data_IF_333991558572
#
_entry.id   IF_333991558572
#
_cell.length_a   1.000
_cell.length_b   1.000
_cell.length_c   1.000
_cell.angle_alpha   90.00
_cell.angle_beta   90.00
_cell.angle_gamma   90.00
#
_symmetry.space_group_name_H-M   'P 1'
#
loop_
_entity.id
_entity.type
_entity.pdbx_description
1 polymer ?
#
# COMPACT_ATOMS: atom_id res chain seq x y z
N UNK A 1 2.18 -6.10 23.27
CA UNK A 1 2.82 -6.62 22.32
C UNK A 1 3.48 -5.90 20.91
N UNK A 2 4.79 -6.05 20.93
CA UNK A 2 5.37 -5.40 19.34
C UNK A 2 4.52 -6.10 18.51
N UNK A 3 3.85 -5.58 17.83
CA UNK A 3 3.10 -5.97 16.66
C UNK A 3 4.32 -6.15 15.68
N UNK A 4 4.90 -6.93 14.94
CA UNK A 4 5.50 -7.59 13.27
C UNK A 4 4.44 -7.54 12.69
N UNK A 5 3.01 -6.91 12.69
CA UNK A 5 1.68 -7.15 12.23
C UNK A 5 2.40 -6.71 10.75
N UNK A 6 2.52 -7.45 9.94
CA UNK A 6 2.62 -7.87 8.42
C UNK A 6 1.36 -8.09 7.58
N UNK A 7 0.07 -8.42 8.24
CA UNK A 7 -1.28 -9.15 7.61
C UNK A 7 -2.01 -7.55 7.73
N UNK A 8 -2.41 -6.74 6.65
CA UNK A 8 -3.22 -6.15 6.69
C UNK A 8 -4.93 -6.41 7.27
N UNK A 9 -5.52 -7.65 6.69
CA UNK A 9 -5.93 -8.32 7.23
C UNK A 9 -6.50 -8.17 8.74
N UNK A 10 -5.28 -8.45 9.32
CA UNK A 10 -4.90 -8.78 10.95
C UNK A 10 -5.47 -7.55 11.44
N UNK A 11 -4.60 -6.14 10.70
CA UNK A 11 -4.56 -4.74 11.26
C UNK A 11 -5.80 -3.77 11.10
N UNK A 12 -6.41 -4.29 9.90
CA UNK A 12 -8.09 -3.94 10.19
C UNK A 12 -9.30 -4.68 10.88
N UNK A 13 -9.07 -5.76 10.79
CA UNK A 13 -9.67 -6.67 11.81
C UNK A 13 -9.69 -5.85 13.22
N UNK A 14 -8.13 -5.69 13.50
CA UNK A 14 -7.96 -5.02 15.26
C UNK A 14 -8.03 -3.54 15.16
N UNK A 15 -8.25 -2.49 14.03
CA UNK A 15 -8.84 -1.15 13.95
C UNK A 15 -10.45 -1.39 13.76
N UNK A 16 -10.99 -2.21 13.29
CA UNK A 16 -12.31 -2.05 13.27
C UNK A 16 -12.91 -2.23 14.85
N UNK A 17 -14.21 -0.98 14.99
CA UNK A 17 -15.30 -0.77 16.46
C UNK A 17 -15.49 -2.41 16.51
N UNK A 18 -15.86 -3.53 15.72
CA UNK A 18 -16.67 -4.68 15.93
C UNK A 18 -15.85 -5.82 14.52
N UNK A 19 -16.03 -5.87 13.83
CA UNK A 19 -15.30 -6.80 12.81
C UNK A 19 -15.20 -5.96 11.47
N UNK A 20 -13.97 -6.31 10.81
CA UNK A 20 -13.68 -6.23 9.66
C UNK A 20 -14.22 -6.81 8.57
N UNK A 21 -14.91 -6.54 7.78
CA UNK A 21 -16.23 -7.72 6.34
C UNK A 21 -15.77 -7.43 5.26
N UNK A 22 -14.49 -8.49 5.09
CA UNK A 22 -13.99 -8.51 3.29
C UNK A 22 -14.78 -8.82 2.69
N UNK A 23 -14.52 -8.20 1.37
CA UNK A 23 -15.14 -8.38 0.47
C UNK A 23 -14.96 -9.27 -0.85
N UNK A 24 -15.22 -10.17 -1.70
CA UNK A 24 -14.38 -11.21 -2.36
C UNK A 24 -13.04 -11.49 -1.72
N UNK A 25 -13.23 -12.05 -1.00
CA UNK A 25 -11.84 -12.87 -0.14
C UNK A 25 -11.24 -13.70 -1.52
N UNK A 26 -12.21 -14.63 -1.84
CA UNK A 26 -11.87 -15.61 -2.96
C UNK A 26 -11.27 -15.36 -4.20
N UNK A 27 -11.25 -13.83 -4.21
CA UNK A 27 -11.13 -13.11 -6.03
C UNK A 27 -9.18 -11.91 -5.62
N UNK A 28 -9.01 -12.32 -5.89
CA UNK A 28 -7.46 -11.20 -6.05
C UNK A 28 -7.19 -11.45 -4.46
N UNK A 29 -7.05 -12.14 -3.68
CA UNK A 29 -6.68 -12.47 -2.56
C UNK A 29 -5.76 -11.53 -1.86
N UNK A 30 -4.26 -11.13 -2.79
CA UNK A 30 -3.57 -9.94 -2.50
C UNK A 30 -4.14 -8.95 -2.31
N UNK A 31 -5.28 -8.62 -3.21
CA UNK A 31 -6.16 -6.82 -2.77
C UNK A 31 -6.99 -7.38 -1.63
N UNK A 32 -7.24 -6.96 -0.80
CA UNK A 32 -7.65 -6.50 0.53
C UNK A 32 -9.01 -5.47 -0.05
N UNK A 33 -10.06 -5.69 -0.04
CA UNK A 33 -11.40 -4.43 -0.07
C UNK A 33 -12.14 -5.14 0.83
N UNK A 34 -12.82 -4.27 1.45
CA UNK A 34 -13.86 -4.86 2.56
C UNK A 34 -14.76 -3.13 3.37
N UNK A 35 -15.59 -3.34 4.37
CA UNK A 35 -15.55 -2.42 5.19
C UNK A 35 -15.72 -2.89 6.68
N UNK A 36 -15.55 -1.35 7.43
CA UNK A 36 -15.12 -1.58 9.15
C UNK A 36 -16.01 -0.31 9.15
N UNK A 37 -16.01 -0.43 11.07
CA UNK A 37 -16.87 0.94 11.23
C UNK A 37 -15.27 1.22 12.22
N UNK A 38 -15.14 2.52 12.59
CA UNK A 38 -14.31 3.09 13.06
C UNK A 38 -15.38 4.34 13.98
N UNK A 39 -15.38 4.70 15.45
CA UNK A 39 -15.85 4.83 16.00
C UNK A 39 -17.37 5.37 15.23
N UNK A 40 -18.05 4.20 15.11
CA UNK A 40 -19.36 4.39 14.42
C UNK A 40 -19.52 4.76 13.28
N UNK A 41 -18.79 5.28 12.80
CA UNK A 41 -18.49 5.76 11.26
C UNK A 41 -17.98 4.31 10.06
N UNK A 42 -18.64 4.03 9.01
CA UNK A 42 -18.35 2.89 8.49
C UNK A 42 -17.42 3.32 7.11
N UNK A 43 -16.38 2.46 7.01
CA UNK A 43 -15.50 3.02 6.20
C UNK A 43 -14.99 2.07 4.73
N UNK A 44 -14.82 2.23 4.00
CA UNK A 44 -14.10 1.50 3.00
C UNK A 44 -12.49 0.97 3.05
N UNK A 45 -12.34 -0.06 3.19
CA UNK A 45 -10.43 -0.19 3.36
C UNK A 45 -10.22 -1.48 1.93
N UNK A 46 -9.34 -0.63 1.19
CA UNK A 46 -8.11 -1.15 0.42
C UNK A 46 -7.38 -1.54 0.86
N UNK A 47 -6.49 -2.80 1.08
CA UNK A 47 -5.26 -2.90 1.04
C UNK A 47 -4.60 -3.93 0.44
N UNK A 48 -3.47 -3.90 0.08
CA UNK A 48 -2.44 -5.49 -0.80
C UNK A 48 -1.55 -6.14 0.58
N UNK A 49 -1.85 -7.12 0.20
CA UNK A 49 -0.98 -8.02 0.92
C UNK A 49 -0.01 -9.23 0.09
N UNK A 50 0.83 -9.75 0.51
CA UNK A 50 1.75 -11.08 0.13
C UNK A 50 1.37 -12.17 0.74
N UNK A 51 0.47 -12.46 1.55
CA UNK A 51 0.53 -13.86 2.38
C UNK A 51 -0.81 -13.86 2.94
N UNK A 52 -1.03 -15.17 3.18
CA UNK A 52 -2.03 -14.97 4.20
C UNK A 52 -1.59 -15.68 5.70
N UNK A 53 -2.41 -15.52 6.38
CA UNK A 53 -1.82 -16.03 7.92
C UNK A 53 -3.05 -16.33 8.29
N UNK A 54 -2.98 -17.09 9.71
CA UNK A 54 -3.81 -17.97 10.63
C UNK A 54 -4.29 -17.19 11.45
N UNK A 55 -4.95 -17.68 12.73
CA UNK A 55 -5.16 -17.09 13.54
C UNK A 55 -4.22 -17.01 14.90
N UNK A 56 -3.09 -18.05 14.43
CA UNK A 56 -1.71 -17.61 15.33
C UNK A 56 -1.15 -16.77 14.80
N UNK A 57 -0.98 -15.98 13.80
CA UNK A 57 -0.01 -15.54 13.18
C UNK A 57 0.96 -16.04 12.08
N UNK A 58 0.56 -17.20 11.77
CA UNK A 58 2.04 -18.14 11.10
C UNK A 58 0.98 -17.99 10.09
N UNK A 59 2.23 -17.84 8.92
CA UNK A 59 1.78 -17.86 7.16
C UNK A 59 1.36 -19.06 6.95
N UNK A 60 0.49 -19.19 6.01
CA UNK A 60 -0.01 -20.19 5.63
C UNK A 60 0.10 -20.43 4.25
N UNK A 61 -0.23 -19.40 3.28
CA UNK A 61 0.40 -19.24 1.91
C UNK A 61 1.33 -17.97 1.31
N UNK A 62 1.85 -18.26 0.16
CA UNK A 62 2.31 -16.85 -0.47
C UNK A 62 0.90 -16.36 -1.81
N UNK A 63 0.94 -15.14 -1.57
CA UNK A 63 0.49 -14.42 -2.76
C UNK A 63 1.01 -14.03 -3.72
N UNK A 64 0.17 -13.12 -4.52
CA UNK A 64 1.58 -13.11 -5.50
C UNK A 64 2.26 -11.83 -4.75
N UNK A 65 3.33 -11.55 -5.13
CA UNK A 65 4.44 -10.73 -5.26
C UNK A 65 4.23 -9.12 -6.01
N UNK A 66 3.71 -8.58 -5.51
CA UNK A 66 3.32 -7.47 -5.78
C UNK A 66 1.60 -7.33 -6.22
N UNK A 67 1.25 -6.14 -6.98
CA UNK A 67 -0.02 -5.91 -7.28
C UNK A 67 -0.02 -6.34 -9.03
N UNK A 68 -1.35 -6.75 -8.98
CA UNK A 68 -1.99 -7.52 -10.00
C UNK A 68 -2.61 -7.36 -10.96
N UNK A 69 -3.33 -7.52 -11.96
CA UNK A 69 -4.12 -6.98 -12.95
C UNK A 69 -5.40 -7.45 -12.01
N UNK A 70 -5.79 -8.34 -11.65
CA UNK A 70 -7.46 -8.58 -10.85
C UNK A 70 -7.26 -7.96 -9.80
N UNK A 71 -6.24 -7.76 -9.13
CA UNK A 71 -6.16 -6.96 -7.83
C UNK A 71 -6.27 -5.87 -7.90
N UNK A 72 -5.96 -5.03 -9.02
CA UNK A 72 -5.90 -3.47 -9.09
C UNK A 72 -7.19 -3.53 -10.00
N UNK A 73 -8.20 -3.93 -10.50
CA UNK A 73 -9.14 -4.02 -11.12
C UNK A 73 -10.38 -4.27 -9.96
N UNK A 74 -10.05 -5.12 -8.98
CA UNK A 74 -11.07 -5.40 -7.82
C UNK A 74 -10.72 -4.30 -6.81
N UNK A 75 -9.93 -3.72 -6.38
CA UNK A 75 -9.81 -2.10 -6.44
C UNK A 75 -10.72 -1.01 -6.71
N UNK A 76 -10.26 -0.94 -8.03
CA UNK A 76 -11.07 0.08 -8.96
C UNK A 76 -12.67 0.21 -8.56
N UNK A 77 -13.00 -1.31 -8.93
CA UNK A 77 -14.11 -1.65 -8.81
C UNK A 77 -14.79 -0.77 -7.19
N UNK A 78 -14.16 -1.94 -6.14
CA UNK A 78 -14.35 -1.20 -5.14
C UNK A 78 -14.25 0.48 -4.95
N UNK A 79 -13.54 1.15 -4.84
CA UNK A 79 -13.36 2.11 -4.85
C UNK A 79 -14.72 2.99 -5.40
N UNK A 80 -15.07 2.83 -6.49
CA UNK A 80 -15.61 3.63 -7.27
C UNK A 80 -17.06 3.30 -6.46
N UNK A 81 -17.72 2.36 -6.22
CA UNK A 81 -18.72 1.78 -5.30
C UNK A 81 -18.50 2.94 -4.09
N UNK A 82 -17.72 2.92 -3.47
CA UNK A 82 -17.39 3.79 -1.92
C UNK A 82 -17.57 5.53 -2.50
N UNK A 83 -17.17 5.46 -3.27
CA UNK A 83 -17.04 6.91 -3.91
C UNK A 83 -19.12 7.41 -4.39
N UNK A 84 -19.35 6.28 -5.11
CA UNK A 84 -20.98 6.57 -5.58
C UNK A 84 -21.93 6.61 -4.49
N UNK A 85 -21.45 5.95 -2.89
CA UNK A 85 -22.05 5.62 -2.16
C UNK A 85 -21.76 6.72 -0.91
N UNK A 86 -20.87 7.67 -1.42
CA UNK A 86 -20.09 8.24 -0.54
C UNK A 86 -19.40 8.17 1.35
N UNK A 87 -18.72 7.47 1.24
CA UNK A 87 -18.35 5.72 1.93
C UNK A 87 -17.16 6.62 2.44
N UNK A 88 -16.21 7.09 3.21
CA UNK A 88 -14.97 7.48 3.00
C UNK A 88 -13.93 6.21 3.37
N UNK A 89 -13.17 6.28 2.95
CA UNK A 89 -11.60 5.22 1.67
C UNK A 89 -10.76 5.13 3.17
N UNK A 90 -10.20 4.05 3.39
CA UNK A 90 -8.89 3.50 4.30
C UNK A 90 -8.07 2.93 3.27
N UNK A 91 -6.97 3.62 2.80
CA UNK A 91 -5.68 2.60 2.02
C UNK A 91 -4.51 2.30 3.00
N UNK A 92 -4.47 0.78 2.95
CA UNK A 92 -3.18 0.48 3.83
C UNK A 92 -2.48 -0.23 2.79
N UNK A 93 -1.04 0.44 2.97
CA UNK A 93 -0.22 -0.06 1.55
C UNK A 93 0.97 -0.25 2.22
N UNK A 94 1.71 -1.38 1.56
CA UNK A 94 2.79 -2.76 1.68
C UNK A 94 3.25 -2.18 0.14
N UNK A 95 3.03 -1.90 -0.97
CA UNK A 95 3.49 -2.20 -2.42
C UNK A 95 4.62 -1.78 -2.49
N UNK A 96 5.62 -2.88 -3.11
CA UNK A 96 7.04 -2.77 -3.50
C UNK A 96 7.34 -2.96 -5.16
N UNK A 97 6.30 -3.51 -5.58
CA UNK A 97 6.15 -3.33 -6.86
C UNK A 97 5.15 -3.69 -7.56
N UNK A 98 4.98 -4.84 -9.17
CA UNK A 98 3.82 -5.02 -9.41
C UNK A 98 4.12 -6.91 -9.82
N UNK A 99 3.49 -7.68 -9.97
CA UNK A 99 3.80 -9.26 -10.11
C UNK A 99 3.98 -9.63 -11.67
N UNK A 100 5.44 -9.98 -11.54
CA UNK A 100 6.06 -10.32 -12.98
C UNK A 100 5.55 -11.43 -13.32
N UNK A 101 4.24 -11.10 -13.93
CA UNK A 101 3.38 -12.52 -14.67
C UNK A 101 3.12 -11.92 -16.24
N UNK A 102 3.48 -12.30 -16.92
CA UNK A 102 2.68 -12.61 -18.48
C UNK A 102 1.50 -11.96 -18.96
N UNK A 103 0.89 -12.20 -18.13
CA UNK A 103 -0.76 -11.60 -17.92
C UNK A 103 -1.06 -10.27 -17.17
N UNK A 104 -0.14 -9.54 -16.54
CA UNK A 104 0.36 -8.34 -16.01
C UNK A 104 0.60 -8.07 -16.67
N UNK A 105 2.13 -7.89 -17.63
CA UNK A 105 2.86 -6.91 -18.72
C UNK A 105 1.71 -6.43 -19.36
N UNK A 106 0.71 -7.66 -19.85
CA UNK A 106 -0.53 -7.09 -20.93
C UNK A 106 -2.02 -6.16 -20.72
N UNK A 107 -1.74 -6.27 -19.17
CA UNK A 107 -3.27 -5.61 -18.97
C UNK A 107 -3.24 -4.64 -17.74
N UNK A 108 -1.48 -4.86 -17.10
CA UNK A 108 -1.95 -3.68 -16.00
C UNK A 108 -1.77 -2.15 -16.17
N UNK A 109 -0.67 -1.90 -17.46
CA UNK A 109 -1.19 -0.30 -17.31
C UNK A 109 -2.71 0.22 -17.39
N UNK A 110 -3.72 -0.43 -18.18
CA UNK A 110 -5.18 -0.20 -18.14
C UNK A 110 -6.11 -0.66 -16.57
N UNK A 111 -5.52 -1.71 -16.03
CA UNK A 111 -5.99 -2.38 -14.71
C UNK A 111 -5.39 -0.83 -13.98
N UNK A 112 -4.35 -0.51 -13.81
CA UNK A 112 -3.29 0.72 -12.86
C UNK A 112 -4.66 1.92 -13.31
N UNK A 113 -4.59 2.06 -14.27
CA UNK A 113 -5.58 3.46 -15.12
C UNK A 113 -6.53 3.29 -14.47
N UNK A 114 -7.78 2.47 -14.40
CA UNK A 114 -8.91 2.25 -13.67
C UNK A 114 -8.62 2.83 -12.29
N UNK A 115 -7.89 1.98 -11.42
CA UNK A 115 -7.77 2.22 -9.99
C UNK A 115 -7.28 3.69 -9.83
N UNK A 116 -6.48 4.29 -10.60
CA UNK A 116 -5.68 5.29 -10.26
C UNK A 116 -7.06 6.81 -10.57
N UNK A 117 -8.08 6.10 -11.51
CA UNK A 117 -9.64 7.11 -11.94
C UNK A 117 -10.12 6.73 -11.12
N UNK A 118 -10.56 5.89 -10.22
CA UNK A 118 -11.38 5.50 -9.14
C UNK A 118 -11.29 6.54 -7.84
N UNK A 119 -9.52 6.11 -7.72
CA UNK A 119 -9.65 6.97 -6.58
C UNK A 119 -9.42 9.02 -6.97
N UNK A 120 -9.06 9.45 -7.94
CA UNK A 120 -8.98 10.16 -8.72
C UNK A 120 -10.37 10.97 -8.93
N UNK A 121 -11.60 10.21 -8.90
CA UNK A 121 -13.01 10.46 -9.54
C UNK A 121 -13.79 10.49 -8.09
N UNK A 122 -13.38 10.44 -6.51
CA UNK A 122 -14.05 10.47 -5.54
C UNK A 122 -14.56 11.53 -4.80
N UNK A 123 -14.24 13.04 -5.84
CA UNK A 123 -14.64 13.70 -5.32
C UNK A 123 -14.61 14.63 -3.37
N UNK A 124 -15.67 14.91 -3.17
CA UNK A 124 -15.75 15.25 -1.88
C UNK A 124 -15.53 13.95 -0.61
N UNK A 125 -14.91 12.70 -1.20
CA UNK A 125 -15.30 11.66 -0.09
C UNK A 125 -13.82 11.88 0.23
N UNK A 126 -13.95 11.74 1.80
CA UNK A 126 -12.19 11.86 2.48
C UNK A 126 -12.01 10.25 2.54
N UNK A 127 -10.60 10.47 2.26
CA UNK A 127 -9.10 9.82 1.89
C UNK A 127 -8.60 9.66 2.93
N UNK A 128 -8.42 8.67 3.36
CA UNK A 128 -6.80 7.96 4.11
C UNK A 128 -6.24 7.04 3.79
N UNK A 129 -4.73 7.98 3.95
CA UNK A 129 -3.63 6.37 3.73
C UNK A 129 -2.42 6.09 4.52
N UNK A 130 -2.61 4.93 4.74
CA UNK A 130 -1.46 4.56 5.92
C UNK A 130 -0.73 3.60 5.11
N UNK A 131 0.91 3.76 5.40
CA UNK A 131 1.44 3.20 5.00
C UNK A 131 2.38 2.26 6.13
N UNK A 132 2.23 0.82 5.44
CA UNK A 132 2.12 -0.02 7.01
C UNK A 132 3.91 -0.90 6.75
N UNK A 133 4.08 -0.65 5.30
CA UNK A 133 5.26 -1.86 5.15
C UNK A 133 5.80 -0.76 3.66
N UNK A 134 7.41 -1.83 3.58
CA UNK A 134 8.28 -1.09 2.20
C UNK A 134 7.05 -0.64 0.93
N UNK A 135 7.72 0.58 0.46
CA UNK A 135 6.71 1.12 -1.05
C UNK A 135 7.62 1.84 -1.52
N UNK A 136 6.78 1.56 -3.47
CA UNK A 136 8.05 1.86 -4.39
C UNK A 136 7.00 2.04 -5.59
N UNK A 137 7.82 3.25 -6.33
CA UNK A 137 7.63 3.71 -7.16
C UNK A 137 5.55 4.08 -7.74
N UNK A 138 6.18 3.37 -8.87
CA UNK A 138 4.70 3.04 -9.23
C UNK A 138 3.28 2.48 -8.72
N UNK A 139 3.77 1.47 -8.06
CA UNK A 139 2.83 0.63 -6.95
C UNK A 139 2.84 1.61 -6.05
N UNK A 140 3.26 2.11 -5.21
CA UNK A 140 2.89 2.99 -4.38
C UNK A 140 2.05 3.99 -4.94
N UNK A 141 2.13 4.17 -6.13
CA UNK A 141 1.67 5.68 -6.64
C UNK A 141 0.03 5.24 -6.98
N UNK A 142 -0.11 3.77 -7.37
CA UNK A 142 -1.34 2.39 -7.67
C UNK A 142 -2.37 2.80 -6.83
N UNK A 143 -1.77 2.26 -5.51
CA UNK A 143 -2.07 2.64 -4.05
C UNK A 143 -2.90 3.77 -3.24
N UNK A 144 -2.79 4.69 -4.11
CA UNK A 144 -3.29 5.65 -3.57
C UNK A 144 -2.57 6.75 -3.42
N UNK A 145 -1.29 7.31 -3.37
CA UNK A 145 -0.58 8.40 -3.32
C UNK A 145 -1.11 9.38 -3.27
N UNK A 146 -0.79 10.41 -2.18
CA UNK A 146 -0.97 12.03 -2.43
C UNK A 146 -1.27 12.30 -3.52
N UNK A 147 0.23 12.27 -4.16
CA UNK A 147 -0.02 12.87 -5.36
C UNK A 147 -0.99 12.72 -6.46
N UNK A 148 -1.85 11.50 -6.65
CA UNK A 148 -3.01 10.93 -6.92
C UNK A 148 -4.12 10.99 -6.71
N UNK A 149 -4.11 10.54 -5.31
CA UNK A 149 -5.68 10.18 -4.61
C UNK A 149 -6.07 11.30 -4.06
N UNK A 150 -5.41 12.62 -4.17
CA UNK A 150 -5.63 13.67 -3.44
C UNK A 150 -6.72 13.23 -1.75
N UNK A 151 -5.40 12.39 -0.86
CA UNK A 151 -6.08 11.62 -0.26
C UNK A 151 -5.44 12.92 0.99
N UNK A 152 -6.59 12.89 1.94
CA UNK A 152 -6.85 13.85 2.75
C UNK A 152 -5.23 13.85 4.35
N UNK A 153 -5.28 12.48 4.19
CA UNK A 153 -4.03 12.73 5.22
C UNK A 153 -3.74 11.22 5.02
N UNK A 154 -2.01 11.37 4.88
CA UNK A 154 -1.09 10.11 4.50
C UNK A 154 -0.48 10.17 6.11
N UNK A 155 -0.57 8.73 7.01
CA UNK A 155 0.21 8.23 7.60
C UNK A 155 1.43 7.10 7.59
N UNK A 156 2.53 7.19 7.93
CA UNK A 156 3.29 6.01 7.66
C UNK A 156 3.64 5.92 9.00
N UNK A 157 4.02 4.07 9.24
CA UNK A 157 5.04 3.56 10.36
C UNK A 157 6.05 3.95 10.24
N UNK A 158 6.69 4.26 11.39
CA UNK A 158 8.74 4.75 11.73
C UNK A 158 9.35 3.92 10.86
N UNK A 159 9.10 2.08 10.69
CA UNK A 159 10.30 1.00 10.33
C UNK A 159 9.74 1.52 8.49
N UNK A 160 9.02 2.52 8.17
CA UNK A 160 8.93 1.66 7.04
C UNK A 160 9.87 2.30 5.73
N UNK A 161 10.29 2.24 4.48
CA UNK A 161 10.48 2.80 3.95
C UNK A 161 10.00 3.26 2.33
N UNK A 162 9.93 4.47 1.65
CA UNK A 162 9.20 5.12 0.83
C UNK A 162 9.99 5.77 0.04
N UNK A 163 10.38 5.32 -1.55
CA UNK A 163 10.70 5.80 -2.46
C UNK A 163 10.32 5.47 -3.53
N UNK A 164 11.57 5.94 -4.99
CA UNK A 164 11.52 5.37 -5.93
C UNK A 164 11.46 3.94 -6.31
N UNK A 165 12.42 3.68 -5.72
CA UNK A 165 12.73 2.15 -5.56
C UNK A 165 14.01 1.83 -4.47
N UNK A 166 13.98 0.31 -4.61
CA UNK A 166 15.21 -0.19 -3.46
C UNK A 166 16.05 0.27 -3.53
N UNK A 167 16.98 0.74 -2.42
CA UNK A 167 18.00 0.96 -2.09
C UNK A 167 19.30 0.61 -2.91
N UNK A 168 19.26 -1.04 -3.04
CA UNK A 168 20.40 -1.66 -3.75
C UNK A 168 20.13 -1.34 -5.07
N UNK A 169 18.76 -2.02 -5.82
CA UNK A 169 18.50 -1.67 -7.39
C UNK A 169 18.88 -0.06 -7.78
N UNK A 170 18.41 1.05 -6.54
CA UNK A 170 18.82 2.18 -6.98
C UNK A 170 20.52 2.23 -7.12
N UNK A 171 21.03 1.81 -6.17
CA UNK A 171 22.54 2.58 -6.27
C UNK A 171 23.52 1.86 -7.28
N UNK A 172 22.72 0.24 -7.58
CA UNK A 172 23.27 -0.38 -8.81
C UNK A 172 22.94 0.66 -10.28
N UNK A 173 22.42 1.09 -10.44
CA UNK A 173 21.77 1.87 -11.44
C UNK A 173 22.76 3.24 -11.33
N UNK A 174 22.76 3.99 -10.24
CA UNK A 174 23.75 5.12 -9.63
C UNK A 174 25.05 5.14 -10.28
N UNK A 175 25.61 3.20 -9.89
CA UNK A 175 27.05 3.62 -9.67
C UNK A 175 27.46 2.35 -11.28
N UNK A 176 26.77 2.45 -12.08
CA UNK A 176 26.52 1.01 -13.19
C UNK A 176 28.01 2.12 -14.22
N UNK A 177 28.33 3.01 -14.18
CA UNK A 177 29.01 3.33 -15.27
C UNK A 177 30.49 2.93 -14.69
N UNK A 178 30.58 2.71 -13.03
CA UNK A 178 31.85 2.58 -12.38
C UNK A 178 32.05 0.60 -13.05
N UNK A 179 31.35 -0.16 -13.77
CA UNK A 179 31.57 -1.25 -14.23
C UNK A 179 31.57 -2.17 -12.61
N UNK A 180 31.06 -1.76 -11.66
CA UNK A 180 30.96 -2.59 -10.30
C UNK A 180 30.15 -2.54 -9.93
N UNK A 181 29.02 -3.67 -8.91
CA UNK A 181 27.74 -3.44 -8.24
C UNK A 181 28.21 -2.52 -7.12
N UNK A 182 27.04 -1.56 -6.82
CA UNK A 182 27.33 -1.07 -5.49
C UNK A 182 27.44 -1.38 -4.68
N UNK A 183 28.54 -1.07 -3.53
CA UNK A 183 28.74 -1.33 -2.01
C UNK A 183 27.26 -1.18 -1.42
N UNK A 184 27.47 -1.77 -0.55
CA UNK A 184 26.19 -1.74 1.03
C UNK A 184 26.44 -0.09 1.17
N UNK A 185 27.74 0.33 1.13
CA UNK A 185 27.82 2.15 2.01
C UNK A 185 27.25 2.66 0.89
N UNK A 186 26.61 2.55 0.20
CA UNK A 186 26.33 3.16 -1.59
C UNK A 186 24.98 2.91 -1.19
N UNK A 187 24.48 1.71 -1.03
CA UNK A 187 22.98 1.34 -0.82
C UNK A 187 22.10 2.04 0.19
N UNK A 188 23.33 1.65 1.60
CA UNK A 188 22.49 2.74 2.76
C UNK A 188 22.73 3.90 2.83
N UNK A 189 23.65 4.53 2.52
CA UNK A 189 23.68 6.23 2.22
C UNK A 189 22.48 6.48 1.09
N UNK A 190 22.28 5.74 0.23
CA UNK A 190 20.79 5.89 -0.84
C UNK A 190 19.21 5.79 0.21
N UNK A 191 19.38 4.90 1.26
CA UNK A 191 18.72 4.20 1.71
C UNK A 191 18.34 5.44 2.73
N UNK A 192 19.00 5.99 3.42
CA UNK A 192 19.07 6.84 4.92
C UNK A 192 18.32 8.47 3.42
N UNK A 193 18.90 8.73 2.98
CA UNK A 193 18.55 9.98 2.28
C UNK A 193 17.44 9.96 1.53
N UNK A 194 16.56 8.76 0.47
CA UNK A 194 15.68 8.79 -0.29
C UNK A 194 14.55 8.14 0.08
N UNK A 195 15.02 6.80 0.92
CA UNK A 195 14.07 6.04 1.08
C UNK A 195 13.15 6.39 2.74
N UNK A 196 13.99 6.86 3.48
CA UNK A 196 13.58 6.86 4.74
C UNK A 196 12.44 7.09 4.84
N UNK A 197 11.68 7.30 6.00
CA UNK A 197 10.24 7.69 5.81
C UNK A 197 10.11 9.00 6.61
N UNK A 198 11.15 9.18 6.86
CA UNK A 198 11.52 10.53 7.53
C UNK A 198 11.88 11.51 6.03
N UNK A 199 12.21 10.84 5.31
CA UNK A 199 13.22 12.00 4.07
C UNK A 199 11.49 12.02 3.23
N UNK A 200 10.57 11.49 2.99
CA UNK A 200 9.42 10.91 2.59
C UNK A 200 8.34 12.51 3.64
N UNK A 201 8.63 12.41 4.71
CA UNK A 201 7.50 13.00 5.22
C UNK A 201 8.42 14.47 5.23
N UNK A 202 9.34 15.08 5.06
CA UNK A 202 10.41 16.70 4.96
C UNK A 202 10.21 16.45 3.52
N UNK A 203 9.24 15.90 2.19
CA UNK A 203 9.28 16.25 0.77
C UNK A 203 7.43 16.54 0.74
N UNK A 204 6.83 16.21 1.92
CA UNK A 204 5.31 16.17 2.31
C UNK A 204 4.20 15.00 1.58
N UNK A 205 5.24 14.18 1.00
CA UNK A 205 4.44 12.78 1.09
C UNK A 205 3.52 11.90 1.85
N UNK A 206 4.29 12.57 2.74
CA UNK A 206 3.39 11.87 4.68
C UNK A 206 3.51 12.86 5.31
N UNK A 207 1.90 13.07 5.95
CA UNK A 207 1.83 14.01 7.20
C UNK A 207 2.31 13.92 8.29
N UNK A 208 2.40 12.97 8.76
CA UNK A 208 2.70 12.11 10.31
C UNK A 208 3.25 10.61 10.16
N UNK A 209 4.62 10.33 10.58
CA UNK A 209 5.15 9.07 11.30
C UNK A 209 4.79 8.93 12.56
N UNK A 210 3.96 7.90 12.07
CA UNK A 210 3.41 6.94 13.83
C UNK A 210 3.97 5.78 14.08
N UNK A 211 3.98 5.26 15.67
CA UNK A 211 4.05 3.52 15.55
C UNK A 211 3.15 3.13 15.06
N UNK A 212 3.28 1.91 15.09
CA UNK A 212 2.15 0.95 14.85
C UNK A 212 0.63 0.67 15.73
N UNK A 213 1.23 0.93 17.08
CA UNK A 213 0.31 1.49 18.12
C UNK A 213 -0.53 2.36 17.98
N UNK A 214 0.15 3.50 17.39
CA UNK A 214 -1.18 4.48 17.20
C UNK A 214 -2.06 4.60 15.96
N UNK A 215 -2.12 3.28 15.16
CA UNK A 215 -2.79 3.25 13.85
C UNK A 215 -4.40 3.46 14.32
N UNK A 216 -4.91 3.43 15.38
CA UNK A 216 -6.07 3.81 15.69
C UNK A 216 -6.19 4.73 17.15
#
# INVERSE_FOLDING_TARGET
KTCAMKDARALLAECADDKFLEIRPDYAPEMVTGFLTLNGILVGAVANADALYDEKDEKTADLADGLTVDGCEKAAAFVAFCNDCEIPLLTVTAADGFAAVEQTEKGLPQAIAKLVKAYHDGGFNSKVNLIMGDTYGSAYVAMGARSISDADMVFAWDDVKVGMMEAVKAANILFAAEGEKATEKQAAAYEGKQNAVTSAAARGSVDAVIAPAQTR
#
